data_IF_254812282821
#
_entry.id   IF_254812282821
#
_cell.length_a   1.000
_cell.length_b   1.000
_cell.length_c   1.000
_cell.angle_alpha   90.00
_cell.angle_beta   90.00
_cell.angle_gamma   90.00
#
_symmetry.space_group_name_H-M   'P 1'
#
loop_
_entity.id
_entity.type
_entity.pdbx_description
1 polymer ?
#
# COMPACT_ATOMS: atom_id res chain seq x y z
N UNK A 1 -41.47 1.98 29.76
CA UNK A 1 -40.75 0.66 30.34
C UNK A 1 -40.03 0.19 28.84
N UNK A 2 -38.31 0.34 29.33
CA UNK A 2 -37.57 0.26 28.46
C UNK A 2 -37.30 -1.37 28.04
N UNK A 3 -37.18 -1.92 26.50
CA UNK A 3 -36.57 -3.29 26.44
C UNK A 3 -35.69 -2.72 25.10
N UNK A 4 -34.69 -3.91 25.28
CA UNK A 4 -33.02 -3.30 24.90
C UNK A 4 -33.16 -3.84 23.26
N UNK A 5 -32.46 -3.16 22.70
CA UNK A 5 -31.68 -3.27 21.36
C UNK A 5 -30.66 -4.02 21.09
N UNK A 6 -31.07 -5.31 21.68
CA UNK A 6 -29.41 -6.06 21.88
C UNK A 6 -29.42 -7.10 21.11
N UNK A 7 -29.93 -7.18 19.98
CA UNK A 7 -30.29 -8.70 19.23
C UNK A 7 -29.99 -8.35 17.42
N UNK A 8 -28.57 -7.58 17.40
CA UNK A 8 -28.27 -6.93 15.72
C UNK A 8 -27.09 -8.02 15.08
N UNK A 9 -26.66 -8.85 16.04
CA UNK A 9 -25.36 -9.77 15.42
C UNK A 9 -25.42 -11.01 14.96
N UNK A 10 -26.26 -11.21 13.61
CA UNK A 10 -26.62 -12.66 13.12
C UNK A 10 -25.60 -13.43 13.05
N UNK A 11 -25.31 -14.28 13.24
CA UNK A 11 -24.59 -15.84 13.86
C UNK A 11 -24.05 -15.57 12.22
N UNK A 12 -22.34 -15.51 11.73
CA UNK A 12 -21.44 -16.07 11.44
C UNK A 12 -21.75 -16.94 10.03
N UNK A 13 -21.25 -17.01 8.48
CA UNK A 13 -22.16 -18.29 8.13
C UNK A 13 -21.37 -18.80 8.27
N UNK A 14 -21.89 -20.06 8.44
CA UNK A 14 -21.42 -21.57 8.46
C UNK A 14 -20.32 -22.17 6.95
N UNK A 15 -19.30 -22.31 7.24
CA UNK A 15 -18.25 -22.52 5.84
C UNK A 15 -18.86 -24.14 5.27
N UNK A 16 -19.57 -24.16 4.16
CA UNK A 16 -19.97 -24.83 3.69
C UNK A 16 -18.71 -25.69 2.82
N UNK A 17 -18.86 -26.95 2.84
CA UNK A 17 -18.25 -27.79 2.22
C UNK A 17 -16.43 -27.97 2.33
N UNK A 18 -16.22 -28.70 3.20
CA UNK A 18 -14.25 -29.21 2.79
C UNK A 18 -14.75 -30.27 1.91
N UNK A 19 -13.94 -30.28 0.92
CA UNK A 19 -13.59 -31.51 -0.25
C UNK A 19 -12.83 -32.67 1.30
N UNK A 20 -13.38 -33.88 0.76
CA UNK A 20 -13.53 -35.09 1.70
C UNK A 20 -11.72 -35.20 0.95
N UNK A 21 -10.86 -35.34 1.61
CA UNK A 21 -9.76 -36.45 1.76
C UNK A 21 -8.26 -35.93 2.09
N UNK A 22 -7.95 -34.75 2.32
CA UNK A 22 -6.50 -33.88 2.78
C UNK A 22 -6.22 -33.73 3.86
N UNK A 23 -5.72 -34.25 4.95
CA UNK A 23 -5.48 -34.54 6.68
C UNK A 23 -4.61 -33.47 6.71
N UNK A 24 -4.50 -31.76 6.93
CA UNK A 24 -4.07 -31.19 7.26
C UNK A 24 -3.61 -31.71 8.03
N UNK A 25 -1.66 -32.34 8.15
CA UNK A 25 -1.04 -32.84 9.04
C UNK A 25 -0.30 -31.96 9.92
N UNK A 26 -0.08 -31.73 11.32
CA UNK A 26 0.60 -30.77 11.93
C UNK A 26 1.59 -31.59 12.85
N UNK A 27 2.68 -31.76 12.56
CA UNK A 27 4.00 -31.84 13.38
C UNK A 27 4.31 -31.09 14.39
N UNK A 28 4.74 -31.19 15.49
CA UNK A 28 5.20 -30.64 16.36
C UNK A 28 6.81 -30.98 16.29
N UNK A 29 7.59 -30.11 16.40
CA UNK A 29 9.40 -30.41 16.23
C UNK A 29 10.41 -29.49 16.54
N UNK A 30 11.20 -29.25 17.36
CA UNK A 30 12.00 -28.90 17.57
C UNK A 30 12.90 -28.46 17.11
N UNK A 31 13.42 -27.29 16.35
CA UNK A 31 14.42 -27.09 15.15
C UNK A 31 15.58 -26.18 15.54
N UNK A 32 16.61 -26.25 15.05
CA UNK A 32 17.95 -25.29 14.87
C UNK A 32 17.23 -23.83 14.47
N UNK A 33 17.73 -22.83 14.80
CA UNK A 33 17.29 -21.55 14.24
C UNK A 33 18.30 -21.44 12.58
N UNK A 34 19.61 -22.01 12.95
CA UNK A 34 20.14 -22.59 11.84
C UNK A 34 19.26 -23.15 10.30
N UNK A 35 18.52 -23.78 10.79
CA UNK A 35 17.69 -24.74 9.38
C UNK A 35 16.37 -24.33 8.85
N UNK A 36 16.36 -22.67 9.53
CA UNK A 36 14.97 -22.19 9.42
C UNK A 36 15.45 -21.20 8.23
N UNK A 37 14.33 -21.21 7.40
CA UNK A 37 14.50 -20.51 6.06
C UNK A 37 13.33 -19.11 6.19
N UNK A 38 14.11 -17.91 5.75
CA UNK A 38 12.96 -16.47 5.78
C UNK A 38 12.53 -16.64 4.10
N UNK A 39 11.47 -17.09 3.66
CA UNK A 39 11.35 -16.55 2.39
C UNK A 39 9.84 -15.40 2.31
N UNK A 40 9.81 -14.56 2.14
CA UNK A 40 8.88 -13.97 1.77
C UNK A 40 7.45 -13.77 2.32
N UNK A 41 6.66 -12.84 2.05
CA UNK A 41 5.27 -13.58 1.70
C UNK A 41 4.32 -12.31 2.90
N UNK A 42 3.40 -11.57 2.73
CA UNK A 42 2.77 -10.93 3.50
C UNK A 42 3.36 -9.63 3.84
N UNK A 43 4.64 -9.27 4.96
CA UNK A 43 4.84 -7.89 5.01
C UNK A 43 6.02 -7.70 4.24
N UNK A 44 6.20 -6.32 3.61
CA UNK A 44 7.75 -5.39 3.28
C UNK A 44 8.45 -5.36 4.06
N UNK A 45 8.45 -5.46 5.02
CA UNK A 45 9.26 -4.89 6.45
C UNK A 45 8.97 -5.27 7.94
N UNK A 46 10.43 -5.20 8.77
CA UNK A 46 9.77 -5.88 10.27
C UNK A 46 9.97 -5.10 11.01
N UNK A 47 9.16 -5.13 11.83
CA UNK A 47 9.21 -3.66 13.36
C UNK A 47 10.03 -4.21 14.02
N UNK A 48 11.24 -3.47 13.90
CA UNK A 48 12.57 -3.57 15.37
C UNK A 48 12.13 -3.62 16.52
N UNK A 49 10.84 -2.69 17.41
CA UNK A 49 10.71 -2.25 18.18
C UNK A 49 10.25 -4.09 18.59
N UNK A 50 9.19 -3.92 17.81
CA UNK A 50 8.67 -5.57 18.14
C UNK A 50 9.17 -6.60 18.33
N UNK A 51 10.41 -6.83 17.63
CA UNK A 51 11.82 -7.90 17.97
C UNK A 51 12.45 -7.50 18.50
N UNK A 52 12.83 -6.50 19.21
CA UNK A 52 13.58 -6.35 20.98
C UNK A 52 12.45 -6.59 21.89
N UNK A 53 11.25 -6.33 22.12
CA UNK A 53 10.05 -6.68 22.38
C UNK A 53 9.93 -8.08 23.26
N UNK A 54 10.21 -9.02 21.83
CA UNK A 54 10.25 -10.44 21.96
C UNK A 54 11.32 -10.77 22.43
N UNK A 55 12.69 -10.43 22.33
CA UNK A 55 13.74 -10.45 22.70
C UNK A 55 14.09 -10.51 23.83
N UNK A 56 13.45 -9.27 24.94
CA UNK A 56 13.18 -9.30 25.98
C UNK A 56 12.39 -10.45 26.32
N UNK A 57 11.55 -10.52 26.78
CA UNK A 57 10.23 -11.83 26.71
C UNK A 57 11.45 -13.04 26.53
N UNK A 58 11.88 -13.13 25.65
CA UNK A 58 12.79 -14.65 25.80
C UNK A 58 13.37 -15.03 26.51
N UNK A 59 14.49 -13.35 26.93
CA UNK A 59 15.63 -13.34 28.01
C UNK A 59 15.07 -13.49 29.27
N UNK A 60 13.93 -13.29 29.44
CA UNK A 60 12.80 -13.30 30.83
C UNK A 60 12.10 -14.37 31.01
N UNK A 61 12.69 -15.44 30.14
CA UNK A 61 12.19 -17.48 30.38
C UNK A 61 10.49 -17.09 30.21
N UNK A 62 10.09 -15.81 29.38
CA UNK A 62 8.75 -15.83 28.98
C UNK A 62 8.17 -16.84 27.49
N UNK A 63 9.68 -17.44 26.78
CA UNK A 63 9.19 -17.92 26.02
C UNK A 63 8.08 -18.77 25.19
N UNK A 64 7.94 -19.89 25.92
CA UNK A 64 7.16 -20.85 26.22
C UNK A 64 5.61 -20.56 25.63
N UNK A 65 5.58 -18.92 26.46
CA UNK A 65 4.22 -18.32 26.40
C UNK A 65 3.90 -17.32 25.01
N UNK A 66 4.53 -17.21 23.95
CA UNK A 66 5.38 -16.54 23.08
C UNK A 66 4.15 -17.46 21.81
N UNK A 67 4.03 -18.88 22.08
CA UNK A 67 3.69 -19.84 21.14
C UNK A 67 5.08 -20.03 20.00
N UNK A 68 4.54 -21.51 19.78
CA UNK A 68 5.63 -21.63 18.74
C UNK A 68 5.59 -21.41 16.93
N UNK A 69 6.95 -21.40 16.07
CA UNK A 69 6.56 -21.03 15.13
C UNK A 69 5.52 -21.74 14.14
N UNK A 70 5.25 -21.61 13.07
CA UNK A 70 4.66 -21.71 11.95
C UNK A 70 5.59 -22.06 10.35
N UNK A 71 5.69 -23.13 10.43
CA UNK A 71 6.89 -23.82 9.37
C UNK A 71 6.32 -24.57 7.76
N UNK A 72 6.55 -24.28 7.21
CA UNK A 72 6.42 -25.19 5.91
C UNK A 72 6.99 -26.24 5.88
N UNK A 73 6.87 -27.70 5.10
CA UNK A 73 8.20 -29.04 4.91
C UNK A 73 9.49 -28.82 4.80
N UNK A 74 9.32 -27.26 3.97
CA UNK A 74 11.59 -27.18 3.41
C UNK A 74 11.69 -25.91 4.68
N UNK A 75 10.95 -26.07 6.16
CA UNK A 75 11.35 -25.45 7.07
C UNK A 75 11.56 -23.68 6.60
N UNK A 76 10.46 -23.39 5.67
CA UNK A 76 10.05 -22.00 6.06
C UNK A 76 9.22 -21.01 6.43
N UNK A 77 10.03 -19.91 6.89
CA UNK A 77 8.42 -19.48 8.45
C UNK A 77 7.33 -18.97 7.71
N UNK A 78 6.50 -19.30 7.99
CA UNK A 78 4.87 -18.61 7.84
C UNK A 78 4.37 -17.81 8.54
N UNK A 79 4.57 -17.62 9.81
CA UNK A 79 4.18 -17.16 11.09
C UNK A 79 4.96 -17.21 12.02
N UNK A 80 5.12 -16.18 12.89
CA UNK A 80 6.42 -15.68 14.09
C UNK A 80 7.42 -15.78 13.25
N UNK A 81 7.31 -14.17 12.58
CA UNK A 81 8.75 -13.97 11.81
C UNK A 81 9.55 -13.26 12.71
N UNK A 82 8.74 -12.10 13.78
CA UNK A 82 9.32 -11.04 14.54
C UNK A 82 10.11 -12.21 15.92
N UNK A 83 9.07 -13.13 16.23
CA UNK A 83 9.74 -14.11 17.02
C UNK A 83 10.99 -15.16 16.64
N UNK A 84 11.08 -15.05 15.56
CA UNK A 84 12.12 -15.47 14.84
C UNK A 84 13.31 -15.11 15.00
N UNK A 85 13.38 -13.52 14.60
CA UNK A 85 14.48 -12.57 14.61
C UNK A 85 14.62 -11.98 16.32
N UNK A 86 13.56 -12.15 16.75
CA UNK A 86 14.33 -11.99 18.51
C UNK A 86 15.53 -13.32 18.73
N UNK A 87 14.98 -14.75 18.38
CA UNK A 87 15.59 -15.86 18.84
C UNK A 87 17.52 -15.67 18.73
N UNK A 88 17.80 -15.06 17.89
CA UNK A 88 19.31 -14.32 18.05
C UNK A 88 19.85 -13.57 18.69
N UNK A 89 19.28 -12.59 18.84
CA UNK A 89 19.37 -11.53 19.95
C UNK A 89 19.57 -12.05 21.69
N UNK A 90 18.37 -12.89 22.19
CA UNK A 90 18.04 -13.55 22.80
C UNK A 90 19.05 -15.12 22.93
N UNK A 91 19.83 -15.09 22.64
CA UNK A 91 21.08 -16.09 21.75
C UNK A 91 20.55 -17.72 21.73
N UNK A 92 19.07 -17.54 21.83
CA UNK A 92 18.41 -19.11 22.00
C UNK A 92 18.97 -19.71 20.34
N UNK A 93 19.24 -21.07 20.18
CA UNK A 93 19.51 -21.51 19.71
C UNK A 93 18.84 -22.59 18.79
N UNK A 94 17.85 -22.90 19.52
CA UNK A 94 16.43 -24.56 19.19
C UNK A 94 15.01 -23.37 19.13
N UNK A 95 14.47 -23.88 18.79
CA UNK A 95 12.83 -23.38 18.96
C UNK A 95 11.99 -24.55 18.63
N UNK A 96 10.62 -24.51 19.11
CA UNK A 96 9.69 -25.49 19.12
C UNK A 96 8.90 -24.75 17.51
N UNK A 97 8.85 -25.67 16.55
CA UNK A 97 8.14 -25.42 15.73
C UNK A 97 7.19 -26.43 15.14
N UNK A 98 6.09 -25.79 14.47
CA UNK A 98 4.54 -26.37 13.64
C UNK A 98 4.83 -26.65 12.57
N UNK A 99 5.15 -27.84 12.12
CA UNK A 99 5.22 -27.88 10.68
C UNK A 99 4.17 -28.57 9.93
N UNK A 100 3.53 -27.56 9.08
CA UNK A 100 2.51 -27.62 7.88
C UNK A 100 2.53 -28.06 6.67
N UNK A 101 2.12 -29.22 6.28
CA UNK A 101 1.81 -29.29 5.13
C UNK A 101 0.88 -28.68 4.64
N UNK A 102 1.17 -28.49 2.76
CA UNK A 102 0.49 -27.45 1.96
C UNK A 102 -0.10 -27.46 0.82
N UNK A 103 -1.21 -27.77 0.38
CA UNK A 103 -1.47 -28.70 -0.82
C UNK A 103 -0.74 -27.65 -2.05
N UNK A 104 -0.79 -26.50 -1.84
CA UNK A 104 -0.64 -25.27 -2.96
C UNK A 104 0.27 -24.27 -1.74
N UNK A 105 0.91 -23.61 -2.72
CA UNK A 105 2.00 -22.57 -2.46
C UNK A 105 0.49 -21.37 -2.16
N UNK A 106 -0.10 -21.31 -3.28
CA UNK A 106 -1.59 -20.55 -2.97
C UNK A 106 -2.15 -20.58 -0.92
N UNK A 107 -2.31 -21.76 -0.95
CA UNK A 107 -2.89 -21.80 0.04
C UNK A 107 -1.56 -21.38 1.38
N UNK A 108 -0.49 -21.73 1.68
CA UNK A 108 0.29 -21.14 2.29
C UNK A 108 0.69 -19.93 2.24
N UNK A 109 0.27 -18.63 1.12
CA UNK A 109 0.37 -17.72 0.86
C UNK A 109 -0.72 -16.98 1.79
N UNK A 110 -1.89 -17.74 1.83
CA UNK A 110 -3.13 -16.98 2.39
C UNK A 110 -3.06 -17.83 3.64
N UNK A 111 -3.08 -18.95 4.50
CA UNK A 111 -2.92 -19.21 5.65
C UNK A 111 -1.46 -17.98 6.48
N UNK A 112 -0.07 -17.82 6.08
CA UNK A 112 0.37 -16.87 6.28
C UNK A 112 -0.05 -15.57 6.72
N UNK A 113 -0.56 -14.77 5.80
CA UNK A 113 -1.79 -13.43 5.71
C UNK A 113 -2.64 -13.96 6.87
N UNK A 114 -3.83 -14.49 6.41
CA UNK A 114 -4.76 -14.69 7.69
C UNK A 114 -4.00 -14.85 9.11
N UNK A 115 -3.15 -15.30 9.36
CA UNK A 115 -2.16 -15.37 10.71
C UNK A 115 -2.00 -14.36 11.06
N UNK A 116 -1.92 -12.85 10.16
CA UNK A 116 -1.34 -11.73 10.49
C UNK A 116 -2.84 -10.74 10.77
N UNK A 117 -3.78 -11.13 9.93
CA UNK A 117 -5.29 -10.51 9.95
C UNK A 117 -5.66 -10.22 11.51
N UNK A 118 -5.24 -11.07 12.51
CA UNK A 118 -6.34 -11.14 13.87
C UNK A 118 -4.80 -10.50 15.06
N UNK A 119 -4.35 -9.69 15.08
CA UNK A 119 -3.04 -9.64 15.50
C UNK A 119 -3.00 -8.38 16.23
N UNK A 120 -2.64 -8.16 17.21
CA UNK A 120 -2.39 -6.45 17.43
C UNK A 120 -1.95 -5.56 16.49
N UNK A 121 -1.55 -5.75 15.39
CA UNK A 121 -1.40 -4.75 14.11
C UNK A 121 -2.02 -5.41 13.04
N UNK A 122 -2.55 -5.51 12.36
CA UNK A 122 -3.40 -6.13 11.40
C UNK A 122 -2.48 -5.50 10.25
N UNK A 123 -2.49 -6.52 8.87
CA UNK A 123 -2.17 -6.10 7.61
C UNK A 123 -2.59 -4.64 6.70
N UNK A 124 -1.51 -4.15 6.43
CA UNK A 124 -1.89 -2.81 5.66
C UNK A 124 -1.82 -3.17 4.38
N UNK A 125 -2.47 -1.99 3.53
CA UNK A 125 -3.01 -2.01 2.41
C UNK A 125 -1.63 -2.67 1.21
N UNK A 126 -0.52 -2.17 1.63
CA UNK A 126 -0.13 -2.48 0.75
C UNK A 126 0.58 -4.10 1.20
N UNK A 127 0.76 -4.34 2.24
CA UNK A 127 0.63 -5.94 2.59
C UNK A 127 -0.65 -6.49 1.46
N UNK A 128 -1.88 -6.28 1.62
CA UNK A 128 -2.55 -6.55 0.70
C UNK A 128 -1.97 -6.60 -0.82
N UNK A 129 -1.67 -5.61 -1.40
CA UNK A 129 -1.06 -5.57 -2.71
C UNK A 129 -0.25 -6.05 -2.90
N UNK A 130 1.15 -6.58 -1.79
CA UNK A 130 2.14 -7.34 -2.47
C UNK A 130 1.91 -9.38 -2.61
N UNK A 131 0.77 -9.35 -1.60
CA UNK A 131 -0.13 -10.74 -1.99
C UNK A 131 -0.89 -10.75 -2.93
N UNK A 132 -1.76 -9.78 -3.20
CA UNK A 132 -2.12 -10.08 -4.26
C UNK A 132 -1.46 -10.03 -5.29
N UNK A 133 -0.67 -9.41 -5.82
CA UNK A 133 0.77 -9.58 -6.75
C UNK A 133 1.29 -11.16 -6.87
N UNK A 134 1.77 -11.69 -6.01
CA UNK A 134 1.88 -12.90 -5.89
C UNK A 134 1.13 -13.62 -6.15
N UNK A 135 -0.03 -13.86 -6.12
CA UNK A 135 -1.00 -14.74 -6.38
C UNK A 135 -1.54 -14.52 -7.64
N UNK A 136 -1.26 -13.66 -8.02
CA UNK A 136 -1.62 -13.32 -9.59
C UNK A 136 -0.73 -13.59 -10.61
N UNK A 137 0.65 -14.01 -9.70
CA UNK A 137 2.09 -14.12 -10.34
C UNK A 137 2.14 -15.85 -10.89
N UNK A 138 1.18 -16.27 -9.81
CA UNK A 138 0.68 -17.78 -9.51
C UNK A 138 -0.10 -17.74 -10.57
N UNK A 139 -0.70 -16.67 -11.57
CA UNK A 139 -1.65 -17.11 -12.67
C UNK A 139 -2.87 -17.02 -12.13
N UNK A 140 -3.31 -17.08 -10.32
CA UNK A 140 -4.46 -16.89 -10.73
C UNK A 140 -5.45 -15.57 -11.32
N UNK A 141 -6.67 -16.03 -11.49
CA UNK A 141 -7.40 -14.68 -11.78
C UNK A 141 -8.04 -14.34 -11.06
N UNK A 142 -8.16 -12.65 -11.48
CA UNK A 142 -8.60 -12.13 -10.03
C UNK A 142 -9.88 -12.13 -9.55
N UNK A 143 -11.10 -13.18 -10.02
CA UNK A 143 -11.99 -13.46 -9.65
C UNK A 143 -11.70 -14.94 -8.64
N UNK A 144 -10.48 -15.83 -8.82
CA UNK A 144 -9.64 -16.89 -8.03
C UNK A 144 -9.40 -16.20 -7.02
N UNK A 145 -8.38 -15.29 -7.07
CA UNK A 145 -7.81 -14.12 -5.87
C UNK A 145 -9.07 -13.62 -4.79
N UNK A 146 -9.95 -13.20 -5.21
CA UNK A 146 -11.26 -12.42 -4.74
C UNK A 146 -12.33 -13.69 -4.04
N UNK A 147 -12.21 -15.05 -4.48
CA UNK A 147 -12.91 -15.97 -3.65
C UNK A 147 -11.72 -16.56 -3.03
N UNK A 148 -10.76 -16.39 -2.53
CA UNK A 148 -9.88 -17.04 -1.80
C UNK A 148 -10.10 -16.55 0.03
N UNK A 149 -10.06 -15.05 -0.42
CA UNK A 149 -10.41 -14.11 0.66
C UNK A 149 -11.62 -13.74 1.18
N UNK A 150 -12.68 -14.19 0.66
CA UNK A 150 -14.44 -14.09 0.54
C UNK A 150 -14.62 -14.18 2.34
N UNK A 151 -14.00 -15.37 3.23
CA UNK A 151 -13.99 -15.57 4.51
C UNK A 151 -13.54 -14.47 5.46
N UNK A 152 -12.27 -13.66 4.85
CA UNK A 152 -11.78 -13.03 5.58
C UNK A 152 -12.28 -10.79 5.43
N UNK A 153 -12.26 -10.95 4.34
CA UNK A 153 -12.23 -9.61 3.73
C UNK A 153 -13.70 -9.45 2.60
N UNK A 154 -14.58 -7.98 3.07
CA UNK A 154 -15.19 -8.25 2.14
C UNK A 154 -15.34 -8.16 0.62
N UNK A 155 -15.64 -8.32 -0.25
CA UNK A 155 -15.48 -8.86 -1.39
C UNK A 155 -15.56 -7.53 -1.99
N UNK A 156 -16.23 -6.09 -2.09
CA UNK A 156 -15.98 -4.97 -2.53
C UNK A 156 -14.57 -4.36 -2.36
N UNK A 157 -14.01 -4.64 -1.09
CA UNK A 157 -12.58 -4.25 -0.53
C UNK A 157 -11.82 -5.50 -1.44
N UNK A 158 -11.96 -6.30 -1.53
CA UNK A 158 -10.89 -7.35 -2.32
C UNK A 158 -10.69 -7.07 -3.82
N UNK A 159 -12.09 -6.37 -4.28
CA UNK A 159 -12.20 -6.01 -5.60
C UNK A 159 -11.18 -4.84 -6.39
N UNK A 160 -11.72 -3.70 -5.10
CA UNK A 160 -10.68 -2.53 -4.75
C UNK A 160 -9.03 -3.06 -5.09
N UNK A 161 -8.68 -3.32 -4.49
CA UNK A 161 -7.05 -3.80 -4.26
C UNK A 161 -6.68 -4.86 -5.50
N UNK A 162 -7.73 -5.81 -5.77
CA UNK A 162 -7.13 -6.60 -6.98
C UNK A 162 -7.10 -5.40 -8.29
N UNK A 163 -8.63 -4.66 -8.36
CA UNK A 163 -7.95 -3.83 -9.67
C UNK A 163 -7.05 -2.22 -9.67
N UNK A 164 -6.36 -2.05 -8.40
CA UNK A 164 -5.34 -1.31 -7.84
C UNK A 164 -4.23 -2.14 -8.42
N UNK A 165 -4.22 -3.13 -8.05
CA UNK A 165 -2.75 -3.64 -8.38
C UNK A 165 -2.80 -4.43 -10.03
N UNK A 166 -3.71 -4.57 -10.54
CA UNK A 166 -3.72 -4.65 -11.83
C UNK A 166 -3.35 -3.84 -12.66
N UNK A 167 -4.10 -2.81 -12.09
CA UNK A 167 -4.24 -1.46 -12.80
C UNK A 167 -2.40 -0.71 -13.36
N UNK A 168 -1.93 -0.95 -11.64
CA UNK A 168 -0.12 -0.78 -11.79
C UNK A 168 0.52 -1.78 -12.69
N UNK A 169 0.58 -2.99 -12.52
CA UNK A 169 0.79 -4.09 -13.56
C UNK A 169 0.91 -3.94 -14.83
N UNK A 170 -0.73 -3.50 -14.88
CA UNK A 170 -0.86 -2.96 -16.88
C UNK A 170 0.18 -2.03 -17.37
N UNK A 171 0.00 -0.88 -15.68
CA UNK A 171 1.33 0.43 -16.40
C UNK A 171 1.99 0.35 -16.42
N UNK A 172 2.39 -0.77 -15.84
CA UNK A 172 4.71 -0.96 -15.88
C UNK A 172 4.38 -1.77 -16.91
N UNK A 173 3.93 -2.38 -17.00
CA UNK A 173 4.15 -3.20 -18.21
C UNK A 173 3.75 -2.62 -19.78
N UNK A 174 3.15 -1.74 -20.03
CA UNK A 174 2.78 -0.54 -20.78
C UNK A 174 4.21 0.24 -21.36
N UNK A 175 4.76 0.81 -19.34
CA UNK A 175 5.89 1.76 -19.54
C UNK A 175 7.28 1.06 -20.14
N UNK A 176 7.62 -0.55 -19.78
CA UNK A 176 8.48 -1.13 -19.96
C UNK A 176 8.41 -1.48 -21.64
N UNK A 177 7.27 -1.63 -21.72
CA UNK A 177 7.09 -1.73 -23.73
C UNK A 177 7.60 -1.07 -24.43
N UNK A 178 7.11 0.63 -23.91
CA UNK A 178 6.92 1.58 -24.73
C UNK A 178 8.74 2.18 -24.35
N UNK A 179 9.02 2.04 -23.08
CA UNK A 179 10.60 1.85 -23.27
C UNK A 179 11.32 1.32 -24.33
N UNK A 180 11.46 -0.05 -24.35
CA UNK A 180 12.04 -0.61 -25.48
C UNK A 180 11.62 -0.37 -27.18
N UNK A 181 10.24 -0.08 -27.30
CA UNK A 181 10.15 0.26 -28.31
C UNK A 181 10.35 1.75 -29.32
N UNK A 182 10.36 2.72 -28.06
CA UNK A 182 11.00 4.34 -28.27
C UNK A 182 12.20 3.86 -28.25
N UNK A 183 13.74 2.91 -28.16
CA UNK A 183 14.61 2.66 -27.85
C UNK A 183 14.79 2.09 -29.28
N UNK A 184 14.09 1.98 -29.99
CA UNK A 184 14.34 0.96 -31.28
C UNK A 184 14.65 -0.32 -31.09
N UNK A 185 14.90 -0.96 -29.97
CA UNK A 185 14.72 -2.23 -29.38
C UNK A 185 14.14 -3.38 -30.00
N UNK A 186 12.69 -3.15 -30.29
CA UNK A 186 11.59 -4.12 -30.86
C UNK A 186 10.44 -3.11 -31.57
N UNK A 187 9.95 -3.96 -32.24
CA UNK A 187 8.49 -3.02 -33.32
C UNK A 187 7.84 -3.51 -32.12
N UNK A 188 6.52 -2.58 -32.48
CA UNK A 188 5.62 -2.45 -31.25
C UNK A 188 4.48 -3.67 -31.13
N UNK A 189 4.76 -4.46 -32.80
CA UNK A 189 4.05 -5.44 -32.17
C UNK A 189 4.50 -6.69 -31.34
N UNK A 190 5.91 -7.07 -31.85
CA UNK A 190 6.87 -7.90 -30.86
C UNK A 190 6.89 -7.18 -29.24
N UNK A 191 6.88 -6.18 -29.27
CA UNK A 191 7.03 -5.30 -27.99
C UNK A 191 5.51 -5.64 -27.36
N UNK A 192 4.23 -5.81 -27.71
CA UNK A 192 2.98 -5.83 -27.53
C UNK A 192 2.35 -7.52 -26.84
N UNK A 193 3.38 -8.22 -27.94
CA UNK A 193 3.10 -9.74 -27.10
C UNK A 193 3.96 -10.17 -26.40
N UNK A 194 5.39 -9.63 -26.29
CA UNK A 194 6.32 -10.04 -25.18
C UNK A 194 5.93 -9.28 -23.85
N UNK A 195 5.16 -8.33 -23.65
CA UNK A 195 5.24 -7.42 -22.25
C UNK A 195 3.11 -7.92 -22.08
N UNK A 196 2.36 -8.28 -22.77
CA UNK A 196 1.39 -8.93 -22.80
C UNK A 196 0.65 -7.73 -22.29
N UNK A 197 0.41 -6.49 -23.55
CA UNK A 197 0.17 -5.57 -23.51
C UNK A 197 -0.75 -5.50 -24.84
N UNK A 198 -1.94 -4.38 -25.03
CA UNK A 198 -2.93 -3.69 -26.34
C UNK A 198 -1.35 -3.19 -27.90
N UNK A 199 -1.40 -3.93 -28.92
CA UNK A 199 -1.19 -2.84 -29.19
C UNK A 199 -1.36 -2.00 -29.79
N UNK A 200 -2.73 -1.75 -29.98
CA UNK A 200 -3.46 -0.15 -30.02
C UNK A 200 -3.29 0.70 -28.92
N UNK A 201 -3.62 0.35 -27.32
CA UNK A 201 -3.19 1.29 -26.56
C UNK A 201 -1.94 1.82 -26.69
N UNK A 202 -0.55 0.86 -26.99
CA UNK A 202 0.85 1.39 -26.81
C UNK A 202 1.06 1.84 -28.11
N UNK A 203 0.51 1.69 -29.17
CA UNK A 203 0.88 3.07 -30.17
C UNK A 203 0.26 4.13 -30.10
N UNK A 204 -0.95 4.16 -29.59
CA UNK A 204 -1.24 5.45 -28.48
C UNK A 204 -0.16 6.08 -28.03
N UNK A 205 -0.06 5.87 -27.12
CA UNK A 205 1.03 5.73 -26.33
C UNK A 205 2.15 6.36 -26.64
N UNK A 206 2.61 6.01 -27.89
CA UNK A 206 3.77 6.07 -28.49
C UNK A 206 3.41 7.33 -29.68
N UNK A 207 2.57 7.21 -29.83
CA UNK A 207 1.80 8.43 -30.89
C UNK A 207 1.94 9.84 -30.40
N UNK A 208 1.18 10.04 -28.96
CA UNK A 208 1.09 10.70 -27.99
C UNK A 208 2.59 11.38 -27.61
N UNK A 209 3.80 10.64 -27.89
CA UNK A 209 5.23 11.04 -27.61
C UNK A 209 5.65 12.16 -28.76
N UNK A 210 5.01 11.58 -29.88
CA UNK A 210 5.89 12.13 -30.98
C UNK A 210 4.54 13.13 -30.93
N UNK A 211 3.59 13.19 -30.58
CA UNK A 211 2.73 14.89 -29.99
C UNK A 211 3.49 15.40 -29.25
N UNK A 212 3.76 15.11 -27.84
CA UNK A 212 3.92 15.90 -27.03
C UNK A 212 5.29 16.37 -27.37
N UNK A 213 6.26 16.08 -27.75
CA UNK A 213 7.49 17.16 -28.42
C UNK A 213 6.98 18.34 -29.04
N UNK A 214 5.70 18.22 -29.45
CA UNK A 214 4.94 19.85 -30.11
C UNK A 214 3.95 20.28 -28.90
N UNK A 215 3.82 19.41 -27.98
CA UNK A 215 2.37 20.18 -27.13
C UNK A 215 3.27 19.85 -25.50
N UNK A 216 4.50 20.57 -25.31
CA UNK A 216 4.98 20.37 -24.20
C UNK A 216 5.37 21.77 -23.80
N UNK A 217 5.45 22.53 -25.23
CA UNK A 217 5.09 23.90 -25.54
C UNK A 217 3.90 24.51 -24.59
N UNK A 218 2.64 23.65 -24.93
CA UNK A 218 1.77 23.80 -24.83
C UNK A 218 1.11 23.30 -23.36
N UNK A 219 1.29 22.84 -22.52
CA UNK A 219 1.31 22.04 -21.64
C UNK A 219 1.79 22.48 -20.69
N UNK A 220 2.98 23.40 -20.65
CA UNK A 220 3.42 24.02 -19.73
C UNK A 220 2.10 25.19 -19.66
N UNK A 221 2.14 26.12 -20.64
CA UNK A 221 0.74 27.29 -20.69
C UNK A 221 -0.04 26.86 -20.14
N UNK A 222 -0.46 25.02 -20.29
CA UNK A 222 -1.96 25.18 -19.41
C UNK A 222 -1.68 24.09 -18.00
N UNK A 223 -0.51 24.15 -17.60
CA UNK A 223 -0.07 24.05 -15.72
C UNK A 223 -0.54 25.78 -15.89
N UNK A 224 0.40 26.65 -16.23
CA UNK A 224 0.11 28.37 -15.98
C UNK A 224 -1.04 29.09 -15.67
N UNK A 225 -2.21 28.16 -16.97
CA UNK A 225 -3.50 28.27 -17.25
C UNK A 225 -4.39 28.18 -15.78
N UNK A 226 -4.13 27.02 -15.67
CA UNK A 226 -4.87 26.11 -14.53
C UNK A 226 -4.57 26.67 -13.40
N UNK A 227 -3.19 26.75 -12.64
CA UNK A 227 -2.61 27.56 -11.50
C UNK A 227 -3.63 28.65 -11.60
N UNK A 228 -3.46 29.53 -12.37
CA UNK A 228 -3.87 31.12 -12.20
C UNK A 228 -5.71 31.18 -12.26
N UNK A 229 -5.93 29.65 -12.98
CA UNK A 229 -7.75 30.08 -12.77
C UNK A 229 -8.27 29.04 -11.19
N UNK A 230 -7.36 28.04 -10.91
CA UNK A 230 -7.52 27.81 -9.05
C UNK A 230 -7.08 29.20 -8.17
N UNK A 231 -5.87 29.83 -8.57
CA UNK A 231 -5.94 30.76 -7.28
C UNK A 231 -7.34 31.81 -7.76
N UNK A 232 -7.76 32.05 -9.27
CA UNK A 232 -8.58 33.08 -9.18
C UNK A 232 -10.37 32.48 -8.32
N UNK A 233 -10.32 31.17 -9.12
CA UNK A 233 -11.46 30.60 -7.92
C UNK A 233 -11.34 31.19 -6.47
N UNK A 234 -10.46 30.81 -5.89
CA UNK A 234 -9.60 30.60 -4.15
C UNK A 234 -9.74 32.01 -3.77
N UNK A 235 -9.51 33.06 -4.72
CA UNK A 235 -9.83 34.77 -4.28
C UNK A 235 -11.33 35.17 -4.74
N UNK A 236 -11.78 34.77 -5.17
CA UNK A 236 -13.34 35.32 -5.65
C UNK A 236 -14.23 34.14 -4.53
N UNK A 237 -13.74 33.17 -4.19
CA UNK A 237 -14.25 32.42 -3.21
C UNK A 237 -14.21 33.07 -1.04
N UNK A 238 -12.87 33.70 -1.37
CA UNK A 238 -12.50 34.34 -0.19
C UNK A 238 -13.29 35.66 -0.09
N UNK A 239 -13.16 36.38 -1.09
CA UNK A 239 -14.33 37.64 -0.89
C UNK A 239 -15.96 37.80 -0.79
N UNK A 240 -16.10 36.26 -1.31
CA UNK A 240 -17.59 36.08 -0.76
C UNK A 240 -17.33 35.54 0.69
N UNK A 241 -16.73 35.19 1.01
CA UNK A 241 -16.45 34.29 2.38
C UNK A 241 -16.26 35.50 3.43
N UNK A 242 -15.61 36.61 3.03
CA UNK A 242 -15.29 37.98 3.53
C UNK A 242 -16.38 38.91 3.53
N UNK A 243 -17.13 39.30 2.68
CA UNK A 243 -18.51 39.93 2.61
C UNK A 243 -19.29 38.69 3.42
N UNK A 244 -19.72 38.18 3.37
CA UNK A 244 -20.46 36.87 4.21
C UNK A 244 -19.99 37.70 6.02
N UNK A 245 -18.61 37.25 6.17
CA UNK A 245 -18.45 37.64 7.74
C UNK A 245 -18.49 39.12 8.06
N UNK A 246 -18.42 40.54 6.83
CA UNK A 246 -18.25 41.76 7.72
C UNK A 246 -20.34 42.23 7.83
N UNK A 247 -20.84 41.41 7.04
CA UNK A 247 -22.20 40.90 6.75
C UNK A 247 -22.47 41.07 8.39
N UNK A 248 -21.99 39.70 8.75
CA UNK A 248 -22.40 39.38 9.90
C UNK A 248 -22.06 40.05 11.24
N UNK A 249 -21.02 40.87 11.19
CA UNK A 249 -20.69 41.72 12.21
C UNK A 249 -21.34 43.13 11.86
N UNK A 250 -21.82 43.54 10.98
CA UNK A 250 -22.93 44.47 10.72
C UNK A 250 -24.06 44.01 11.42
N UNK A 251 -24.53 42.94 11.35
CA UNK A 251 -25.80 42.30 11.92
C UNK A 251 -25.72 42.15 13.25
N UNK A 252 -24.69 42.16 14.57
CA UNK A 252 -24.11 42.26 15.27
C UNK A 252 -24.39 40.38 15.32
N UNK A 253 -23.80 39.65 14.73
CA UNK A 253 -24.13 38.11 15.19
C UNK A 253 -22.66 37.78 15.41
N UNK A 254 -21.69 38.76 14.87
CA UNK A 254 -20.51 38.09 15.90
C UNK A 254 -19.68 39.58 15.74
N UNK A 255 -19.25 39.07 17.06
CA UNK A 255 -18.11 40.33 17.73
C UNK A 255 -16.70 40.57 17.18
N UNK A 256 -16.29 41.69 16.91
CA UNK A 256 -14.92 41.76 16.36
C UNK A 256 -13.31 41.02 16.71
N UNK A 257 -13.29 40.97 17.70
CA UNK A 257 -12.98 39.93 18.06
C UNK A 257 -12.31 38.70 18.02
N UNK A 258 -13.77 38.37 17.13
CA UNK A 258 -13.83 36.76 16.04
C UNK A 258 -13.74 36.98 15.29
N UNK A 259 -13.87 38.31 14.25
CA UNK A 259 -13.54 38.48 13.19
C UNK A 259 -11.50 38.82 12.96
N UNK A 260 -11.67 39.51 14.05
CA UNK A 260 -10.06 39.19 13.90
C UNK A 260 -9.11 38.00 13.76
N UNK A 261 -9.74 37.26 15.08
CA UNK A 261 -9.48 35.67 14.85
C UNK A 261 -9.12 34.49 13.72
N UNK A 262 -10.39 35.57 12.65
CA UNK A 262 -10.58 34.58 11.53
C UNK A 262 -9.39 35.24 10.40
N UNK A 263 -9.13 37.08 10.39
CA UNK A 263 -8.18 37.13 9.56
C UNK A 263 -6.75 36.78 9.87
N UNK A 264 -6.25 36.46 11.48
CA UNK A 264 -5.16 35.93 11.74
C UNK A 264 -4.95 34.68 11.69
N UNK A 265 -5.56 33.57 11.36
CA UNK A 265 -5.79 32.73 10.37
C UNK A 265 -5.42 32.49 9.41
N UNK A 266 -6.28 33.24 8.79
CA UNK A 266 -6.23 33.39 6.89
C UNK A 266 -4.28 33.92 6.83
N UNK A 267 -3.68 34.53 7.79
CA UNK A 267 -2.59 35.34 7.11
C UNK A 267 -1.69 34.31 7.91
N UNK A 268 -1.81 33.53 8.66
CA UNK A 268 -1.06 32.16 9.18
C UNK A 268 -1.11 31.63 8.19
N UNK A 269 -1.90 30.75 7.68
CA UNK A 269 -2.34 30.00 6.61
C UNK A 269 -1.38 30.56 5.43
N UNK A 270 -1.45 32.00 5.13
CA UNK A 270 -0.36 32.53 4.36
C UNK A 270 0.78 32.31 4.51
N UNK A 271 1.10 33.23 4.80
CA UNK A 271 2.53 32.56 5.72
C UNK A 271 3.35 31.60 5.38
N UNK A 272 2.51 30.26 5.72
CA UNK A 272 3.03 28.93 5.36
C UNK A 272 3.22 28.54 3.99
N UNK A 273 1.82 28.65 3.38
CA UNK A 273 1.98 29.04 2.41
C UNK A 273 3.41 29.49 1.44
N UNK A 274 3.27 31.21 1.72
CA UNK A 274 4.55 31.50 0.95
C UNK A 274 5.86 30.69 1.20
N UNK A 275 6.18 30.40 3.03
CA UNK A 275 7.05 29.39 3.06
C UNK A 275 7.68 28.14 2.24
N UNK A 276 6.30 27.39 1.78
CA UNK A 276 6.27 26.22 1.24
C UNK A 276 6.38 26.57 -0.16
N UNK A 277 6.14 27.50 -1.01
CA UNK A 277 6.48 28.19 -1.99
C UNK A 277 7.82 28.40 -2.22
N UNK A 278 8.40 29.12 -1.27
CA UNK A 278 10.18 29.59 -1.06
C UNK A 278 11.60 28.24 -0.95
N UNK A 279 10.75 27.21 -0.21
CA UNK A 279 11.74 25.96 -0.28
C UNK A 279 11.64 25.11 -1.38
N UNK A 280 10.57 25.03 -2.44
CA UNK A 280 9.74 24.52 -3.45
C UNK A 280 10.86 25.48 -4.40
N UNK A 281 11.16 26.56 -4.61
CA UNK A 281 11.85 27.48 -5.07
C UNK A 281 13.20 27.35 -5.14
N UNK A 282 13.74 27.17 -3.98
CA UNK A 282 14.90 27.05 -3.36
C UNK A 282 15.81 26.12 -4.20
N UNK A 283 14.60 24.33 -3.86
CA UNK A 283 14.85 23.27 -4.38
C UNK A 283 15.07 23.47 -5.47
N UNK A 284 14.12 23.91 -6.68
CA UNK A 284 14.43 23.91 -7.90
C UNK A 284 15.37 24.84 -8.59
N UNK A 285 16.23 25.42 -8.26
CA UNK A 285 17.53 26.40 -7.74
C UNK A 285 18.58 25.72 -7.84
N UNK A 286 18.50 24.80 -7.04
CA UNK A 286 19.59 23.84 -6.47
C UNK A 286 19.50 22.52 -7.53
N UNK A 287 18.87 22.41 -8.09
CA UNK A 287 18.60 21.43 -9.24
C UNK A 287 19.23 22.20 -10.25
N UNK A 288 18.94 23.42 -10.43
CA UNK A 288 19.46 24.16 -12.06
C UNK A 288 20.52 24.04 -12.18
N UNK A 289 21.68 24.48 -10.82
CA UNK A 289 22.68 24.88 -10.51
C UNK A 289 23.86 23.38 -10.57
N UNK A 290 22.87 22.21 -10.43
CA UNK A 290 23.87 21.15 -10.32
C UNK A 290 23.88 20.34 -11.87
N UNK A 291 22.95 20.99 -12.75
CA UNK A 291 22.69 20.58 -14.41
C UNK A 291 23.22 21.72 -15.04
N UNK A 292 23.92 22.98 -14.72
CA UNK A 292 24.49 23.71 -15.36
C UNK A 292 25.90 23.50 -14.72
N UNK A 293 26.53 22.91 -14.01
CA UNK A 293 27.82 22.56 -13.73
C UNK A 293 27.98 21.07 -14.00
N UNK A 294 26.94 20.21 -14.66
CA UNK A 294 27.46 18.91 -15.21
C UNK A 294 27.63 18.85 -16.60
N UNK A 295 27.35 20.25 -16.96
CA UNK A 295 27.21 20.65 -18.49
C UNK A 295 28.60 21.35 -19.20
N UNK A 296 29.42 21.67 -17.92
CA UNK A 296 30.40 22.61 -18.35
C UNK A 296 32.02 21.33 -17.74
#
# INVERSE_FOLDING_TARGET
MKKSNQERFGRLPNPRKKRKGEKVTERRMTLSVSDLKVVLFVRKELDQDRVLQFALRYEAGEGEKLGPLLVNEDYEIIDGRHRFAALPLASILTVECIVRCFASKEEELITAFVANMGGAMPPTTEDFHFVINQLMDQRLTRRQTQNRFESYVPKTIMRRYCDEVQSKRNHSAMAKARAVVSNGEMKVDEAAVKFAVDPKALKDLIAGVRNRQKTVGRELGVIKVELAKRHKALSVYMQKMFADLFKKYEDGDIDWKFAETVFGQIDRARKRSGEMINEIRARFEAIRKREETSKS
#
